data_IF_697352169834
#
_entry.id   IF_697352169834
#
_cell.length_a   1.000
_cell.length_b   1.000
_cell.length_c   1.000
_cell.angle_alpha   90.00
_cell.angle_beta   90.00
_cell.angle_gamma   90.00
#
_symmetry.space_group_name_H-M   'P 1'
#
loop_
_entity.id
_entity.type
_entity.pdbx_description
1 polymer ?
#
# COMPACT_ATOMS: atom_id res chain seq x y z
N UNK A 1 -1.12 -30.41 -14.82
CA UNK A 1 -1.77 -29.34 -13.77
C UNK A 1 -0.74 -28.99 -13.06
N UNK A 2 -0.66 -27.93 -13.69
CA UNK A 2 0.29 -27.04 -12.71
C UNK A 2 -0.35 -25.79 -12.74
N UNK A 3 -0.64 -24.90 -11.52
CA UNK A 3 -1.33 -23.44 -11.40
C UNK A 3 0.56 -22.86 -10.93
N UNK A 4 0.49 -21.53 -11.85
CA UNK A 4 1.36 -20.56 -10.97
C UNK A 4 0.30 -19.55 -10.44
N UNK A 5 0.43 -20.21 -8.54
CA UNK A 5 -0.44 -19.21 -8.00
C UNK A 5 0.79 -18.23 -7.44
N UNK A 6 0.71 -17.41 -7.99
CA UNK A 6 1.81 -15.59 -7.19
C UNK A 6 1.38 -15.54 -5.35
N UNK A 7 1.43 -16.66 -4.44
CA UNK A 7 1.02 -16.46 -3.70
C UNK A 7 2.39 -15.88 -2.98
N UNK A 8 2.67 -14.92 -2.35
CA UNK A 8 3.54 -13.92 -1.50
C UNK A 8 2.88 -14.48 -0.05
N UNK A 9 3.93 -15.49 0.28
CA UNK A 9 4.13 -16.18 1.87
C UNK A 9 4.78 -15.00 2.58
N UNK A 10 3.62 -14.57 3.48
CA UNK A 10 4.74 -13.79 4.67
C UNK A 10 5.42 -14.52 5.63
N UNK A 11 6.69 -14.71 5.40
CA UNK A 11 7.42 -14.98 5.73
C UNK A 11 8.15 -14.20 7.34
N UNK A 12 7.91 -15.12 8.63
CA UNK A 12 8.13 -14.42 9.96
C UNK A 12 9.90 -15.32 9.93
N UNK A 13 10.52 -14.63 10.76
CA UNK A 13 11.94 -14.86 11.03
C UNK A 13 12.26 -14.25 12.27
N UNK A 14 13.29 -15.46 13.06
CA UNK A 14 13.68 -15.30 14.32
C UNK A 14 15.44 -15.38 13.77
N UNK A 15 16.16 -15.44 14.83
CA UNK A 15 17.81 -14.78 14.55
C UNK A 15 18.65 -15.62 14.94
N UNK A 16 19.40 -16.85 14.61
CA UNK A 16 20.81 -16.89 15.03
C UNK A 16 21.06 -18.04 13.98
N UNK A 17 22.46 -17.70 13.10
CA UNK A 17 23.77 -17.34 13.58
C UNK A 17 24.73 -16.91 12.31
N UNK A 18 25.91 -16.21 12.26
CA UNK A 18 27.18 -16.10 11.97
C UNK A 18 27.49 -17.46 11.57
N UNK A 19 28.46 -17.93 10.63
CA UNK A 19 29.93 -17.33 10.41
C UNK A 19 30.26 -17.32 9.10
N UNK A 20 30.92 -16.80 8.46
CA UNK A 20 32.22 -15.89 7.63
C UNK A 20 32.98 -17.17 6.29
N UNK A 21 33.45 -16.11 4.73
CA UNK A 21 33.84 -17.21 3.87
C UNK A 21 34.31 -15.68 2.95
N UNK A 22 34.56 -14.83 2.78
CA UNK A 22 35.15 -14.06 1.67
C UNK A 22 36.07 -15.16 0.63
N UNK A 23 36.19 -14.50 -0.96
CA UNK A 23 37.26 -14.76 -1.21
C UNK A 23 36.54 -13.49 -2.66
N UNK A 24 37.65 -13.02 -2.91
CA UNK A 24 37.92 -11.28 -3.88
C UNK A 24 38.59 -12.14 -4.82
N UNK A 25 38.87 -11.98 -6.06
CA UNK A 25 39.21 -10.73 -6.94
C UNK A 25 38.39 -10.22 -7.45
N UNK A 26 38.78 -8.68 -8.32
CA UNK A 26 40.05 -7.73 -8.47
C UNK A 26 39.03 -6.74 -9.21
N UNK A 27 39.10 -5.46 -9.69
CA UNK A 27 38.83 -4.17 -10.28
C UNK A 27 39.60 -4.41 -12.04
N UNK A 28 38.90 -3.87 -12.86
CA UNK A 28 38.93 -2.64 -13.93
C UNK A 28 37.91 -2.33 -14.43
N UNK A 29 37.94 -0.73 -14.12
CA UNK A 29 37.29 0.48 -14.81
C UNK A 29 37.87 0.54 -16.04
N UNK A 30 37.43 1.34 -16.83
CA UNK A 30 37.54 2.96 -17.00
C UNK A 30 36.38 3.58 -17.43
N UNK A 31 35.81 4.85 -16.96
CA UNK A 31 35.38 6.13 -17.56
C UNK A 31 35.29 6.48 -19.10
N UNK A 32 33.88 6.96 -19.11
CA UNK A 32 33.55 8.39 -20.19
C UNK A 32 32.08 7.96 -20.74
N UNK A 33 30.88 9.06 -20.51
CA UNK A 33 31.25 10.24 -20.44
C UNK A 33 29.92 10.87 -20.36
N UNK A 34 30.24 12.41 -19.69
CA UNK A 34 28.80 13.16 -19.48
C UNK A 34 28.35 13.50 -20.59
N UNK A 35 27.01 13.55 -20.91
CA UNK A 35 25.83 14.59 -21.61
C UNK A 35 24.98 15.51 -20.80
N UNK A 36 25.29 16.62 -20.27
CA UNK A 36 24.06 17.62 -20.38
C UNK A 36 23.58 17.62 -21.56
N UNK A 37 22.03 17.01 -21.66
CA UNK A 37 21.35 18.13 -22.70
C UNK A 37 20.28 18.37 -21.79
N UNK A 38 20.44 19.71 -21.87
CA UNK A 38 19.36 21.25 -21.64
C UNK A 38 18.29 20.35 -22.81
N UNK A 39 17.07 20.98 -22.79
CA UNK A 39 15.64 20.96 -23.56
C UNK A 39 15.00 21.19 -23.16
N UNK A 40 15.02 22.72 -23.48
CA UNK A 40 13.72 23.96 -23.21
C UNK A 40 12.25 23.22 -23.61
N UNK A 41 11.02 24.12 -22.76
CA UNK A 41 10.00 23.92 -22.97
C UNK A 41 9.08 23.75 -24.49
N UNK A 42 8.12 22.61 -24.40
CA UNK A 42 7.15 23.38 -25.32
C UNK A 42 5.89 22.81 -24.58
N UNK A 43 4.97 23.52 -24.36
CA UNK A 43 3.79 23.09 -23.37
C UNK A 43 2.87 23.01 -24.64
N UNK A 44 2.64 21.09 -24.56
CA UNK A 44 1.36 20.64 -24.86
C UNK A 44 0.52 20.56 -23.51
N UNK A 45 -0.23 20.46 -23.24
CA UNK A 45 -1.05 19.52 -22.34
C UNK A 45 -1.30 18.39 -22.63
N UNK A 46 0.07 17.58 -21.91
CA UNK A 46 -0.57 16.55 -21.87
C UNK A 46 -1.27 15.86 -20.10
N UNK A 47 -2.04 14.69 -20.48
CA UNK A 47 -2.51 14.30 -18.91
C UNK A 47 -1.52 13.58 -18.07
N UNK A 48 -0.32 13.61 -18.56
CA UNK A 48 0.34 12.96 -17.86
C UNK A 48 1.02 14.12 -16.39
N UNK A 49 0.45 15.51 -16.66
CA UNK A 49 0.83 16.41 -15.51
C UNK A 49 0.30 16.37 -14.53
N UNK A 50 -1.31 15.91 -14.55
CA UNK A 50 -1.80 15.72 -13.10
C UNK A 50 -1.99 14.35 -12.41
N UNK A 51 -0.96 13.17 -13.21
CA UNK A 51 -0.60 12.56 -12.56
C UNK A 51 0.79 11.94 -11.54
N UNK A 52 1.36 13.50 -11.77
CA UNK A 52 2.69 13.19 -10.79
C UNK A 52 2.56 14.72 -10.16
N UNK A 53 0.96 14.83 -9.54
CA UNK A 53 0.64 15.56 -8.37
C UNK A 53 0.67 15.18 -7.14
N UNK A 54 1.38 16.22 -6.42
CA UNK A 54 1.37 15.95 -4.71
C UNK A 54 -0.07 15.74 -4.15
N UNK A 55 -0.59 16.08 -5.09
CA UNK A 55 -3.00 16.04 -4.78
C UNK A 55 -3.10 14.66 -5.67
N UNK A 56 -2.63 13.56 -6.18
CA UNK A 56 -2.47 12.03 -6.78
C UNK A 56 -1.59 11.76 -5.86
N UNK A 57 -0.14 11.90 -5.46
CA UNK A 57 0.74 10.72 -4.72
C UNK A 57 0.63 10.67 -3.27
N UNK A 58 -0.08 11.87 -2.78
CA UNK A 58 -0.60 11.72 -1.06
C UNK A 58 -1.72 11.37 -0.83
N UNK A 59 -3.03 10.45 -1.58
CA UNK A 59 -3.68 10.06 -1.26
C UNK A 59 -3.67 8.47 -1.65
N UNK A 60 -2.64 8.59 -2.96
CA UNK A 60 -2.01 7.13 -3.27
C UNK A 60 -1.08 6.63 -2.38
N UNK A 61 -0.07 7.05 -1.62
CA UNK A 61 0.54 7.01 -0.52
C UNK A 61 -0.45 5.95 0.64
N UNK A 62 -1.19 7.15 0.92
CA UNK A 62 -2.15 6.68 2.33
C UNK A 62 -2.93 5.35 1.34
N UNK A 63 -3.19 4.87 0.54
CA UNK A 63 -3.87 3.70 0.02
C UNK A 63 -2.73 2.52 -0.26
N UNK A 64 -1.70 2.80 -0.57
CA UNK A 64 -0.98 1.88 -0.61
C UNK A 64 0.18 1.59 1.41
N UNK A 65 0.24 2.68 1.96
CA UNK A 65 -0.03 1.97 3.39
C UNK A 65 -1.09 1.61 4.43
N UNK A 66 -2.21 1.70 3.51
CA UNK A 66 -3.64 0.57 4.20
C UNK A 66 -3.17 -0.70 3.99
N UNK A 67 -2.53 -0.97 2.80
CA UNK A 67 -2.46 -2.43 2.51
C UNK A 67 -0.88 -2.62 3.08
N UNK A 68 0.37 -2.51 2.46
CA UNK A 68 1.65 -2.83 3.34
C UNK A 68 2.42 -2.12 3.52
N UNK A 69 1.74 -0.59 4.23
CA UNK A 69 2.49 -0.06 5.72
C UNK A 69 2.08 -0.50 6.60
N UNK A 70 3.29 -0.04 7.56
CA UNK A 70 3.82 -0.44 9.20
C UNK A 70 3.73 0.61 10.18
N UNK A 71 2.82 1.05 10.90
CA UNK A 71 2.95 2.31 11.59
C UNK A 71 3.65 1.46 13.08
N UNK A 72 4.85 1.90 13.26
CA UNK A 72 5.52 1.04 14.36
C UNK A 72 5.68 2.42 16.04
N UNK A 73 5.61 1.99 16.63
CA UNK A 73 6.39 2.50 18.38
C UNK A 73 6.45 1.45 18.72
N UNK A 74 7.88 1.72 19.08
CA UNK A 74 8.82 0.83 19.89
C UNK A 74 9.63 1.82 21.19
N UNK A 75 10.59 1.16 21.88
CA UNK A 75 11.29 1.84 22.77
C UNK A 75 12.70 1.33 22.43
N UNK A 76 14.19 2.04 22.85
CA UNK A 76 14.81 2.34 23.04
C UNK A 76 15.35 1.14 24.68
N UNK A 77 16.04 0.18 25.09
CA UNK A 77 16.18 -0.03 26.65
C UNK A 77 14.85 0.27 27.62
N UNK A 78 13.33 0.09 27.10
CA UNK A 78 13.01 0.48 28.00
C UNK A 78 12.80 2.05 28.68
N UNK A 79 13.53 3.19 27.47
CA UNK A 79 13.54 4.39 28.14
C UNK A 79 12.96 5.59 27.10
N UNK A 80 13.54 5.05 26.07
CA UNK A 80 12.64 6.34 24.69
C UNK A 80 12.22 5.75 24.20
N UNK A 81 10.97 6.47 23.67
CA UNK A 81 9.59 5.85 22.06
C UNK A 81 10.65 6.14 21.34
N UNK A 82 10.37 5.13 20.54
CA UNK A 82 11.14 5.14 18.58
C UNK A 82 9.82 4.95 18.15
N UNK A 83 9.35 6.04 16.88
CA UNK A 83 8.41 5.89 16.41
C UNK A 83 9.14 5.37 14.37
N UNK A 84 8.10 4.89 13.98
CA UNK A 84 9.11 4.55 12.82
C UNK A 84 7.69 4.16 11.82
N UNK A 85 7.73 4.80 10.12
CA UNK A 85 6.66 4.53 9.74
C UNK A 85 7.21 3.65 8.33
N UNK A 86 6.75 2.32 8.16
CA UNK A 86 7.79 1.71 6.78
C UNK A 86 6.71 1.12 5.73
N UNK A 87 7.08 0.69 4.70
CA UNK A 87 6.57 -0.17 3.50
C UNK A 87 7.29 -0.54 2.88
N UNK A 88 7.13 -2.02 2.78
CA UNK A 88 7.74 -3.15 2.83
C UNK A 88 7.70 -3.80 1.82
N UNK A 89 8.16 -3.70 0.19
CA UNK A 89 8.10 -4.38 -0.92
C UNK A 89 8.82 -5.48 -1.50
N UNK A 90 8.60 -6.37 -2.40
CA UNK A 90 9.58 -6.87 -2.73
C UNK A 90 10.80 -5.81 -3.75
N UNK A 91 12.05 -6.27 -3.83
CA UNK A 91 12.84 -5.55 -5.05
C UNK A 91 13.00 -5.64 -6.17
N UNK A 92 12.55 -4.87 -6.77
CA UNK A 92 12.37 -5.07 -8.02
C UNK A 92 12.24 -3.91 -8.73
N UNK A 93 13.13 -3.41 -9.77
CA UNK A 93 12.96 -1.72 -10.65
C UNK A 93 11.91 -1.14 -10.16
N UNK A 94 10.66 -1.60 -11.00
CA UNK A 94 9.42 -0.48 -10.86
C UNK A 94 9.49 -0.32 -9.12
N UNK A 95 9.50 -1.23 -8.19
CA UNK A 95 8.66 -0.91 -6.76
C UNK A 95 10.00 0.21 -6.44
N UNK A 96 11.02 -0.32 -6.86
CA UNK A 96 12.24 1.29 -6.29
C UNK A 96 12.29 2.57 -6.80
N UNK A 97 11.68 2.27 -8.24
CA UNK A 97 11.06 3.74 -8.71
C UNK A 97 10.04 4.73 -8.12
N UNK A 98 9.05 3.49 -7.66
CA UNK A 98 7.86 3.98 -7.56
C UNK A 98 8.21 4.81 -5.71
N UNK A 99 9.00 4.30 -4.85
CA UNK A 99 9.15 4.27 -3.56
C UNK A 99 10.00 5.62 -3.43
N UNK A 100 11.14 5.69 -4.68
CA UNK A 100 12.05 6.93 -4.68
C UNK A 100 11.39 8.32 -5.63
N UNK A 101 10.19 7.61 -6.26
CA UNK A 101 9.13 8.96 -6.69
C UNK A 101 8.14 9.67 -5.17
N UNK A 102 7.54 8.52 -4.16
CA UNK A 102 6.98 8.79 -3.24
C UNK A 102 7.70 9.64 -2.46
N UNK A 103 8.68 10.02 -2.32
CA UNK A 103 9.78 10.39 -1.46
C UNK A 103 9.70 11.38 -1.83
N UNK A 104 9.80 11.92 -3.25
CA UNK A 104 9.87 12.96 -3.39
C UNK A 104 8.95 13.80 -2.99
N UNK A 105 7.85 13.52 -2.65
CA UNK A 105 6.84 14.16 -2.50
C UNK A 105 6.07 14.06 -0.89
N UNK A 106 6.66 12.63 -0.23
CA UNK A 106 6.26 12.56 0.95
C UNK A 106 7.43 12.50 1.70
N UNK A 107 8.61 12.51 1.35
CA UNK A 107 10.23 12.60 1.77
C UNK A 107 10.55 10.97 2.53
N UNK A 108 11.06 10.82 3.34
CA UNK A 108 11.60 9.82 4.36
C UNK A 108 12.34 9.00 3.15
N UNK A 109 12.78 8.18 3.28
CA UNK A 109 14.29 7.08 2.87
C UNK A 109 13.63 6.21 2.36
N UNK A 110 14.79 5.19 0.88
CA UNK A 110 14.35 4.14 0.43
C UNK A 110 15.64 3.82 0.64
N UNK A 111 15.41 2.00 1.46
CA UNK A 111 16.49 1.74 1.77
C UNK A 111 16.33 0.38 0.92
N UNK A 112 17.24 -0.40 -0.12
CA UNK A 112 17.33 -1.37 -0.15
C UNK A 112 18.29 -2.15 0.08
N UNK A 113 17.80 -3.89 0.18
CA UNK A 113 18.38 -4.74 1.03
C UNK A 113 18.05 -5.76 0.35
N UNK A 114 19.56 -5.46 -0.84
CA UNK A 114 19.96 -6.64 -1.59
C UNK A 114 19.95 -8.52 -0.94
N UNK A 115 20.23 -8.67 0.22
CA UNK A 115 20.06 -9.99 0.90
C UNK A 115 18.74 -10.19 1.17
N UNK A 116 17.71 -9.63 1.54
CA UNK A 116 16.48 -10.44 1.78
C UNK A 116 15.48 -10.36 0.52
N UNK A 117 16.28 -9.59 -0.39
CA UNK A 117 15.71 -9.17 -1.88
C UNK A 117 14.14 -7.87 -1.53
N UNK A 118 14.33 -7.11 -0.62
CA UNK A 118 13.09 -6.08 -0.43
C UNK A 118 13.36 -4.73 -0.24
N UNK A 119 12.81 -3.60 -0.96
CA UNK A 119 12.98 -2.66 -0.76
C UNK A 119 12.23 -1.88 -0.03
N UNK A 120 12.52 -0.80 1.07
CA UNK A 120 11.41 0.06 2.08
C UNK A 120 11.65 1.29 1.69
N UNK A 121 10.31 1.44 1.51
CA UNK A 121 10.59 3.29 2.45
C UNK A 121 10.06 3.89 3.50
N UNK A 122 10.98 4.21 4.39
CA UNK A 122 10.79 4.35 5.74
C UNK A 122 11.43 5.89 6.04
N UNK A 123 10.74 6.36 7.16
CA UNK A 123 11.07 7.47 8.43
C UNK A 123 10.92 7.08 9.86
N UNK A 124 12.03 7.39 10.45
CA UNK A 124 12.36 7.32 11.82
C UNK A 124 12.34 8.79 12.07
N UNK A 125 12.01 10.04 11.67
CA UNK A 125 11.99 11.13 12.28
C UNK A 125 10.87 11.43 12.73
N UNK A 126 11.04 12.18 13.99
CA UNK A 126 9.95 12.20 14.88
C UNK A 126 9.00 13.51 14.11
N UNK A 127 9.63 14.87 13.78
CA UNK A 127 9.26 15.37 12.98
C UNK A 127 8.92 15.58 12.03
N UNK A 128 9.54 14.87 11.11
CA UNK A 128 8.70 14.52 9.12
C UNK A 128 7.53 13.48 9.94
N UNK A 129 7.46 12.74 10.82
CA UNK A 129 6.42 11.31 11.29
C UNK A 129 5.23 12.52 11.74
N UNK A 130 5.59 13.57 12.54
CA UNK A 130 4.59 14.61 12.30
C UNK A 130 3.77 15.47 11.08
N UNK A 131 4.69 15.61 9.96
CA UNK A 131 4.39 16.40 8.91
C UNK A 131 3.46 15.30 7.85
N UNK A 132 3.41 13.74 8.73
CA UNK A 132 3.08 13.21 7.71
C UNK A 132 1.69 12.72 8.55
N UNK A 133 1.63 13.18 9.78
CA UNK A 133 0.08 13.29 10.31
C UNK A 133 -0.77 14.36 9.43
N UNK A 134 -0.17 14.97 9.22
CA UNK A 134 -1.31 16.47 8.43
C UNK A 134 -1.58 15.50 6.93
N UNK A 135 -0.46 14.69 6.39
CA UNK A 135 -1.46 13.90 5.02
C UNK A 135 -2.47 13.22 5.68
N UNK A 136 -2.28 12.31 6.62
CA UNK A 136 -3.18 11.49 6.86
C UNK A 136 -4.47 12.29 7.72
N UNK A 137 -4.72 13.78 8.19
CA UNK A 137 -5.70 14.30 8.73
C UNK A 137 -6.17 14.63 7.35
N UNK A 138 -5.81 15.05 6.31
CA UNK A 138 -6.02 15.57 4.81
C UNK A 138 -6.89 14.07 4.42
N UNK A 139 -6.03 12.62 4.31
CA UNK A 139 -6.33 11.47 3.72
C UNK A 139 -6.44 10.66 5.09
N UNK A 140 -7.50 10.25 5.87
CA UNK A 140 -7.52 9.25 6.28
C UNK A 140 -7.01 7.82 5.80
N UNK A 141 -6.54 7.13 6.79
CA UNK A 141 -6.22 5.85 6.56
C UNK A 141 -7.83 5.06 6.46
N UNK A 142 -8.34 4.14 5.89
CA UNK A 142 -9.41 3.30 5.62
C UNK A 142 -9.50 2.26 6.02
N UNK A 143 -8.50 1.56 6.51
CA UNK A 143 -8.05 0.27 7.27
C UNK A 143 -8.42 0.69 8.85
N UNK A 144 -8.86 -0.21 9.44
CA UNK A 144 -8.69 -0.56 10.48
C UNK A 144 -7.23 -0.36 11.47
N UNK A 145 -6.83 -1.54 10.62
CA UNK A 145 -5.70 -1.66 10.87
C UNK A 145 -5.10 -0.11 11.16
N UNK A 146 -4.64 0.55 10.27
CA UNK A 146 -3.29 1.52 10.37
C UNK A 146 -4.01 2.73 10.75
N UNK A 147 -5.53 2.98 10.98
CA UNK A 147 -6.18 3.85 11.53
C UNK A 147 -6.27 3.48 13.33
N UNK A 148 -6.21 2.27 13.26
CA UNK A 148 -5.91 1.89 14.98
C UNK A 148 -4.32 2.59 15.22
N UNK A 149 -2.91 2.05 14.33
CA UNK A 149 -1.77 2.36 14.91
C UNK A 149 -1.45 3.98 14.28
N UNK A 150 -1.97 4.51 13.86
CA UNK A 150 -2.16 6.11 13.61
C UNK A 150 -2.16 6.78 14.80
N UNK A 151 -3.63 6.29 16.10
CA UNK A 151 -4.27 7.01 16.58
C UNK A 151 -3.39 6.45 17.42
N UNK A 152 -3.00 5.28 17.84
CA UNK A 152 -1.84 4.67 19.00
C UNK A 152 -0.28 5.47 18.94
N UNK A 153 -0.22 5.64 17.40
CA UNK A 153 1.11 6.57 17.34
C UNK A 153 1.40 8.02 18.00
N UNK A 154 -0.21 8.60 17.62
CA UNK A 154 -0.49 10.03 17.96
C UNK A 154 -0.34 10.13 19.38
N UNK A 155 -1.23 8.88 19.83
CA UNK A 155 -0.90 9.39 21.77
C UNK A 155 0.25 9.15 22.19
N UNK A 156 1.08 7.84 21.65
CA UNK A 156 2.42 8.18 22.49
C UNK A 156 3.22 9.34 21.97
N UNK A 157 2.82 9.88 20.95
CA UNK A 157 3.80 11.37 20.93
C UNK A 157 3.26 12.35 21.60
N UNK A 158 2.33 12.41 21.71
CA UNK A 158 1.40 13.28 23.09
C UNK A 158 2.33 13.26 24.17
N UNK A 159 1.69 12.17 24.45
CA UNK A 159 2.01 11.75 26.23
C UNK A 159 3.18 11.76 26.34
N UNK A 160 3.91 11.34 25.43
CA UNK A 160 5.62 11.40 25.53
C UNK A 160 6.09 9.89 26.69
N UNK A 161 5.17 9.44 27.06
CA UNK A 161 5.23 8.28 28.19
C UNK A 161 5.92 7.34 28.01
N UNK A 162 6.48 6.68 28.68
CA UNK A 162 7.19 5.13 28.55
C UNK A 162 6.12 4.42 28.92
N UNK A 163 5.73 3.90 30.22
CA UNK A 163 5.01 3.70 31.42
C UNK A 163 3.93 3.39 30.66
N UNK A 164 3.07 4.63 30.32
CA UNK A 164 2.03 4.60 29.43
C UNK A 164 1.55 3.79 28.69
N UNK A 165 3.13 3.84 27.38
CA UNK A 165 3.39 2.96 26.39
C UNK A 165 2.92 1.42 26.76
N UNK A 166 3.78 0.82 27.58
CA UNK A 166 3.58 -0.28 27.97
C UNK A 166 2.21 -0.59 28.71
N UNK A 167 1.85 0.21 29.37
CA UNK A 167 0.35 -0.30 29.99
C UNK A 167 -0.51 -0.27 28.51
N UNK A 168 -0.33 0.12 27.72
CA UNK A 168 -1.39 0.98 26.53
C UNK A 168 -1.28 -0.42 24.96
N UNK A 169 0.41 -0.91 24.86
CA UNK A 169 0.15 -1.47 23.71
C UNK A 169 0.12 -2.52 23.11
N UNK A 170 -0.56 -3.23 24.69
CA UNK A 170 -1.18 -4.63 24.07
C UNK A 170 -2.71 -4.40 23.80
N UNK A 171 -3.46 -2.99 24.18
CA UNK A 171 -4.36 -2.61 23.65
C UNK A 171 -5.12 -2.05 22.62
N UNK A 172 -3.47 -1.54 22.01
CA UNK A 172 -3.14 -0.52 19.88
C UNK A 172 -4.58 -1.29 19.45
N UNK A 173 -5.40 -2.15 19.24
CA UNK A 173 -6.26 -2.71 18.46
C UNK A 173 -7.71 -2.77 19.23
N UNK A 174 -7.23 -2.77 21.00
CA UNK A 174 -8.90 -2.72 21.73
C UNK A 174 -9.71 -1.46 21.65
N UNK A 175 -8.59 -0.58 21.85
CA UNK A 175 -9.45 0.78 21.32
C UNK A 175 -10.07 1.29 20.32
N UNK A 176 -10.01 0.74 19.73
CA UNK A 176 -11.23 0.90 18.57
C UNK A 176 -12.88 0.15 18.44
N UNK A 177 -12.31 -1.09 18.65
CA UNK A 177 -13.40 -2.06 19.05
C UNK A 177 -14.29 -1.90 20.76
N UNK A 178 -13.41 -1.88 21.52
CA UNK A 178 -14.08 -1.58 22.71
C UNK A 178 -14.57 0.15 23.11
N UNK A 179 -14.08 1.32 22.63
CA UNK A 179 -14.64 2.44 22.64
C UNK A 179 -15.84 2.69 22.04
N UNK A 180 -15.79 2.23 20.02
CA UNK A 180 -17.52 1.84 19.59
C UNK A 180 -18.39 1.36 20.22
N UNK A 181 -17.75 0.34 20.77
CA UNK A 181 -19.06 -0.61 21.66
C UNK A 181 -19.89 0.32 22.93
N UNK A 182 -18.46 0.95 23.56
CA UNK A 182 -18.58 1.79 24.66
C UNK A 182 -19.27 3.21 24.65
N UNK A 183 -19.81 3.81 23.14
CA UNK A 183 -19.93 5.44 23.02
C UNK A 183 -21.71 5.17 22.76
N UNK A 184 -21.80 4.01 22.11
CA UNK A 184 -23.33 4.31 21.44
C UNK A 184 -23.40 5.15 19.98
N UNK A 185 -22.17 5.41 19.77
CA UNK A 185 -21.69 5.74 18.62
C UNK A 185 -21.28 5.02 17.64
N UNK A 186 -22.47 3.75 17.53
CA UNK A 186 -22.10 3.09 16.10
C UNK A 186 -22.28 4.30 14.91
N UNK A 187 -22.71 5.33 14.75
CA UNK A 187 -22.98 6.38 13.68
C UNK A 187 -22.01 6.93 12.88
N UNK A 188 -20.73 7.23 13.47
CA UNK A 188 -19.63 7.82 13.19
C UNK A 188 -18.76 6.75 12.23
N UNK A 189 -17.87 6.01 13.07
CA UNK A 189 -17.46 4.61 12.05
C UNK A 189 -18.19 3.75 11.06
N UNK A 190 -19.35 3.46 11.37
CA UNK A 190 -20.13 2.96 10.13
C UNK A 190 -20.36 4.57 9.39
N UNK A 191 -20.37 5.55 9.33
CA UNK A 191 -20.76 6.93 8.51
C UNK A 191 -19.60 6.37 7.37
N UNK A 192 -18.12 6.44 8.30
CA UNK A 192 -17.08 6.53 7.54
C UNK A 192 -16.89 5.36 6.39
N UNK A 193 -17.18 4.26 6.95
CA UNK A 193 -17.49 2.64 6.20
C UNK A 193 -19.04 3.02 4.97
N UNK A 194 -19.70 3.46 5.24
CA UNK A 194 -21.21 3.73 4.00
C UNK A 194 -20.49 3.82 3.29
N UNK A 195 -20.99 3.06 2.12
CA UNK A 195 -20.65 3.41 0.71
C UNK A 195 -20.80 4.65 0.11
N UNK A 196 -22.15 5.18 0.72
CA UNK A 196 -22.31 6.49 0.43
C UNK A 196 -21.45 7.15 1.07
N UNK A 197 -20.66 7.00 2.06
CA UNK A 197 -19.62 8.09 2.35
C UNK A 197 -18.51 8.32 1.80
N UNK A 198 -18.16 6.77 1.60
CA UNK A 198 -16.52 6.24 1.03
C UNK A 198 -16.52 7.13 -0.77
N UNK A 199 -17.70 6.80 -1.47
CA UNK A 199 -17.82 7.79 -3.04
C UNK A 199 -17.51 8.70 -2.81
N UNK A 200 -18.30 9.53 -2.02
CA UNK A 200 -18.40 11.17 -1.70
C UNK A 200 -16.75 11.63 -1.40
N UNK A 201 -15.51 10.92 -1.25
CA UNK A 201 -14.55 11.24 -0.58
C UNK A 201 -13.92 11.58 -1.91
N UNK A 202 -12.91 12.97 -1.84
CA UNK A 202 -12.64 13.35 -3.47
C UNK A 202 -11.40 12.44 -3.58
N UNK A 203 -10.65 11.96 -2.64
CA UNK A 203 -9.36 11.38 -2.88
C UNK A 203 -9.60 9.53 -3.14
N UNK A 204 -10.69 9.31 -2.94
CA UNK A 204 -11.19 8.03 -2.67
C UNK A 204 -10.43 7.54 -3.98
N UNK A 205 -10.46 8.36 -5.53
CA UNK A 205 -9.92 7.22 -6.32
C UNK A 205 -8.22 6.81 -6.35
N UNK A 206 -7.33 8.21 -5.76
CA UNK A 206 -5.68 7.88 -5.72
C UNK A 206 -5.85 6.72 -4.72
N UNK A 207 -6.87 7.18 -3.33
CA UNK A 207 -6.67 5.84 -2.66
C UNK A 207 -6.55 4.25 -3.16
N UNK A 208 -7.91 4.48 -3.73
CA UNK A 208 -8.43 2.75 -4.35
C UNK A 208 -6.62 2.12 -5.18
N UNK A 209 -6.43 3.20 -5.81
CA UNK A 209 -5.17 2.53 -6.68
C UNK A 209 -3.96 2.59 -6.03
N UNK A 210 -3.63 3.37 -5.35
CA UNK A 210 -2.80 2.75 -3.85
C UNK A 210 -3.22 1.31 -2.79
N UNK A 211 -4.36 1.37 -3.29
CA UNK A 211 -4.96 0.17 -2.26
C UNK A 211 -4.69 -0.86 -3.35
N UNK A 212 -4.59 -0.83 -4.55
CA UNK A 212 -4.79 -1.90 -5.59
C UNK A 212 -2.97 -2.34 -5.40
N UNK A 213 -2.25 -1.44 -5.74
CA UNK A 213 -0.75 -1.18 -5.41
C UNK A 213 -0.17 -2.57 -4.65
N UNK A 214 -0.82 -2.03 -3.31
CA UNK A 214 -0.57 -3.42 -2.07
C UNK A 214 -1.11 -4.77 -2.20
N UNK A 215 -2.52 -4.30 -2.51
CA UNK A 215 -3.35 -5.91 -1.84
C UNK A 215 -4.51 -6.49 -3.13
N UNK A 216 -4.21 -5.69 -4.63
CA UNK A 216 -4.72 -6.43 -5.70
C UNK A 216 -4.03 -7.38 -6.89
N UNK A 217 -4.64 -8.08 -7.46
CA UNK A 217 -3.57 -9.38 -7.89
C UNK A 217 -4.55 -9.25 -9.15
N UNK A 218 -3.77 -8.88 -10.26
CA UNK A 218 -4.05 -9.39 -11.86
C UNK A 218 -3.52 -10.70 -12.17
N UNK A 219 -4.78 -11.50 -12.69
CA UNK A 219 -4.29 -12.94 -13.17
C UNK A 219 -4.40 -13.02 -14.45
N UNK A 220 -3.15 -13.63 -15.04
CA UNK A 220 -3.64 -14.88 -16.85
C UNK A 220 -3.14 -16.14 -16.38
N UNK A 221 -4.24 -16.96 -16.23
CA UNK A 221 -4.01 -18.00 -16.55
C UNK A 221 -3.81 -18.64 -18.28
N UNK A 222 -2.89 -19.59 -18.14
CA UNK A 222 -2.70 -20.50 -19.67
C UNK A 222 -3.86 -20.62 -20.33
N UNK A 223 -5.27 -20.73 -19.78
CA UNK A 223 -6.34 -21.11 -20.44
C UNK A 223 -6.90 -19.51 -20.65
N UNK A 224 -6.77 -18.21 -20.18
CA UNK A 224 -7.39 -17.10 -20.86
C UNK A 224 -8.51 -16.48 -20.63
N UNK A 225 -8.06 -16.91 -18.75
CA UNK A 225 -9.54 -16.81 -18.07
C UNK A 225 -8.94 -15.38 -16.65
N UNK A 226 -9.15 -14.73 -17.66
CA UNK A 226 -8.49 -13.38 -17.16
C UNK A 226 -9.01 -12.89 -15.46
N UNK A 227 -8.43 -12.86 -14.66
CA UNK A 227 -9.24 -12.36 -12.87
C UNK A 227 -8.36 -11.66 -12.44
N UNK A 228 -9.19 -10.27 -11.49
CA UNK A 228 -8.75 -9.28 -10.81
C UNK A 228 -9.27 -10.01 -9.21
N UNK A 229 -8.26 -10.41 -8.55
CA UNK A 229 -8.97 -10.85 -6.71
C UNK A 229 -8.18 -8.97 -6.26
N UNK A 230 -8.79 -9.28 -5.03
CA UNK A 230 -8.21 -8.41 -3.63
C UNK A 230 -8.90 -9.33 -2.47
N UNK A 231 -8.00 -8.92 -1.26
CA UNK A 231 -7.80 -9.57 -0.10
C UNK A 231 -7.61 -8.63 1.25
N UNK A 232 -8.33 -8.80 2.04
CA UNK A 232 -7.78 -8.12 3.44
C UNK A 232 -8.41 -8.64 4.42
N UNK A 233 -7.49 -9.02 5.66
CA UNK A 233 -8.18 -9.26 6.91
C UNK A 233 -9.48 -8.40 7.37
N UNK A 234 -10.28 -9.27 7.87
CA UNK A 234 -11.30 -8.87 8.44
C UNK A 234 -12.01 -7.23 8.53
N UNK A 235 -11.77 -6.94 7.09
CA UNK A 235 -12.35 -5.74 6.29
C UNK A 235 -13.41 -5.45 5.37
N UNK A 236 -14.35 -6.52 5.89
CA UNK A 236 -15.75 -6.77 4.97
C UNK A 236 -16.59 -5.65 4.10
N UNK A 237 -16.63 -4.14 5.16
CA UNK A 237 -17.06 -2.97 4.59
C UNK A 237 -16.52 -2.92 3.20
N UNK A 238 -14.86 -2.76 3.75
CA UNK A 238 -14.58 -2.04 2.42
C UNK A 238 -14.03 -2.70 1.38
N UNK A 239 -14.37 -4.48 1.31
CA UNK A 239 -14.21 -5.06 0.28
C UNK A 239 -15.64 -4.93 -0.12
N UNK A 240 -16.79 -4.46 0.34
CA UNK A 240 -18.27 -4.53 -0.37
C UNK A 240 -17.66 -2.82 -0.82
N UNK A 241 -17.50 -2.47 -0.63
CA UNK A 241 -16.89 -0.93 -0.96
C UNK A 241 -16.18 -1.33 -2.82
N UNK A 242 -15.04 -1.90 -2.64
CA UNK A 242 -14.80 -2.41 -4.08
C UNK A 242 -15.56 -3.20 -4.86
N UNK A 243 -16.57 -3.53 -4.26
CA UNK A 243 -17.68 -4.45 -4.80
C UNK A 243 -18.66 -3.73 -5.50
N UNK A 244 -18.94 -2.83 -4.94
CA UNK A 244 -20.26 -1.93 -5.77
C UNK A 244 -19.07 -0.60 -6.16
N UNK A 245 -17.79 -0.15 -5.92
CA UNK A 245 -17.13 0.62 -6.63
C UNK A 245 -16.79 0.42 -8.10
N UNK A 246 -16.41 -0.94 -8.23
CA UNK A 246 -16.12 -1.65 -9.41
C UNK A 246 -17.19 -2.55 -10.52
N UNK A 247 -18.77 -2.52 -9.81
CA UNK A 247 -19.79 -2.92 -9.84
C UNK A 247 -19.60 -4.95 -10.26
N UNK A 248 -18.91 -4.76 -9.22
CA UNK A 248 -18.29 -6.26 -8.89
C UNK A 248 -19.58 -7.37 -8.71
N UNK A 249 -20.41 -8.64 -9.34
CA UNK A 249 -21.38 -8.99 -8.78
C UNK A 249 -20.63 -10.84 -8.20
N UNK A 250 -19.89 -10.76 -8.54
CA UNK A 250 -19.55 -12.14 -7.14
C UNK A 250 -19.60 -11.55 -5.77
N UNK A 251 -19.88 -12.39 -5.07
CA UNK A 251 -19.71 -12.04 -3.70
C UNK A 251 -18.46 -12.56 -3.14
N UNK A 252 -18.16 -11.64 -2.04
CA UNK A 252 -16.80 -12.25 -0.64
C UNK A 252 -17.27 -13.21 -0.45
N UNK A 253 -15.95 -13.75 -0.50
CA UNK A 253 -15.21 -15.26 -0.09
C UNK A 253 -14.51 -15.14 1.36
N UNK A 254 -15.17 -15.93 2.50
CA UNK A 254 -14.36 -16.32 3.55
C UNK A 254 -13.62 -17.33 3.63
N UNK A 255 -12.15 -17.18 3.86
CA UNK A 255 -11.34 -18.37 3.81
C UNK A 255 -11.27 -18.79 5.51
N UNK A 256 -11.61 -20.32 5.15
CA UNK A 256 -12.10 -20.96 6.23
C UNK A 256 -11.05 -21.00 7.88
N UNK A 257 -11.18 -20.57 8.71
CA UNK A 257 -10.55 -20.91 9.34
C UNK A 257 -9.11 -19.51 9.74
N UNK A 258 -9.43 -18.24 8.75
CA UNK A 258 -8.37 -17.34 8.67
C UNK A 258 -9.52 -15.93 8.68
N UNK A 259 -8.76 -14.94 9.19
CA UNK A 259 -9.17 -13.86 9.00
C UNK A 259 -9.39 -13.34 7.82
N UNK A 260 -9.09 -13.80 6.56
CA UNK A 260 -8.41 -12.77 5.27
C UNK A 260 -10.04 -13.55 4.48
N UNK A 261 -10.21 -12.27 4.16
CA UNK A 261 -11.71 -12.52 3.13
C UNK A 261 -11.25 -12.26 1.54
N UNK A 262 -11.81 -12.30 0.64
CA UNK A 262 -11.18 -12.45 -0.71
C UNK A 262 -12.73 -12.26 -1.80
N UNK A 263 -12.05 -10.60 -2.32
CA UNK A 263 -13.22 -10.81 -3.70
C UNK A 263 -12.10 -10.67 -4.52
N UNK A 264 -13.08 -11.66 -5.52
CA UNK A 264 -12.95 -12.14 -7.08
C UNK A 264 -13.61 -12.13 -8.10
N UNK A 265 -13.41 -11.43 -9.36
CA UNK A 265 -13.72 -11.39 -10.26
C UNK A 265 -13.32 -11.86 -11.93
N UNK A 266 -13.87 -12.82 -12.69
CA UNK A 266 -13.61 -13.09 -14.02
C UNK A 266 -14.68 -12.26 -15.41
N UNK A 267 -15.13 -11.19 -14.39
CA UNK A 267 -16.70 -10.78 -15.13
C UNK A 267 -16.11 -9.51 -16.11
N UNK A 268 -15.96 -9.84 -17.05
CA UNK A 268 -15.44 -8.67 -18.67
C UNK A 268 -15.95 -7.46 -17.92
N UNK A 269 -17.59 -7.11 -18.01
CA UNK A 269 -17.76 -5.59 -17.74
C UNK A 269 -16.74 -5.28 -16.72
N UNK A 270 -16.67 -5.95 -14.91
CA UNK A 270 -15.69 -5.36 -13.84
C UNK A 270 -14.40 -4.93 -13.88
N UNK A 271 -14.06 -6.28 -15.36
CA UNK A 271 -12.29 -6.09 -15.97
C UNK A 271 -12.11 -4.44 -16.43
N UNK A 272 -13.22 -4.69 -17.39
CA UNK A 272 -13.36 -3.44 -17.77
C UNK A 272 -13.17 -2.16 -16.75
N UNK A 273 -14.57 -2.01 -16.22
CA UNK A 273 -14.69 -0.83 -15.20
C UNK A 273 -12.96 -0.40 -14.01
N UNK A 274 -12.57 -1.65 -13.86
CA UNK A 274 -11.27 -1.84 -13.12
C UNK A 274 -10.19 -1.25 -14.23
N UNK A 275 -9.90 -1.26 -15.64
CA UNK A 275 -8.71 -1.54 -16.59
C UNK A 275 -9.19 0.08 -16.83
N UNK A 276 -10.10 0.88 -16.97
CA UNK A 276 -10.81 2.16 -17.15
C UNK A 276 -10.31 3.04 -15.77
N UNK A 277 -10.43 2.27 -14.32
CA UNK A 277 -10.28 3.30 -13.42
C UNK A 277 -8.47 3.26 -13.08
N UNK A 278 -7.61 1.97 -13.54
CA UNK A 278 -6.87 1.95 -13.31
C UNK A 278 -5.75 3.27 -14.49
N UNK A 279 -6.03 3.00 -15.69
CA UNK A 279 -5.78 3.84 -16.72
C UNK A 279 -5.95 5.38 -16.88
N UNK A 280 -7.05 5.95 -15.83
CA UNK A 280 -6.81 7.18 -15.06
C UNK A 280 -6.76 7.55 -13.84
N UNK A 281 -6.27 6.58 -13.34
CA UNK A 281 -5.42 6.40 -11.62
C UNK A 281 -4.49 5.98 -12.03
N UNK A 282 -3.38 5.88 -12.17
CA UNK A 282 -2.34 4.65 -12.84
C UNK A 282 -1.81 4.19 -11.17
N UNK A 283 -1.31 3.12 -11.51
CA UNK A 283 -0.25 2.30 -10.63
C UNK A 283 0.94 2.82 -10.92
N UNK A 284 1.71 2.27 -10.13
CA UNK A 284 3.26 3.11 -10.27
C UNK A 284 4.32 2.20 -10.10
N UNK A 285 4.19 0.82 -9.46
CA UNK A 285 5.28 -0.61 -9.24
C UNK A 285 4.97 -1.20 -9.93
N UNK A 286 5.00 -2.75 -9.25
CA UNK A 286 5.32 -4.06 -9.39
C UNK A 286 3.29 -4.02 -10.34
N UNK A 287 2.53 -3.96 -9.78
CA UNK A 287 1.18 -4.11 -10.24
C UNK A 287 0.90 -3.60 -11.39
N UNK A 288 1.74 -2.34 -11.60
CA UNK A 288 1.67 -1.33 -13.09
C UNK A 288 1.93 -2.12 -13.79
N UNK A 289 3.05 -3.01 -13.32
CA UNK A 289 4.03 -3.87 -14.81
C UNK A 289 3.29 -5.45 -14.68
N UNK A 290 2.12 -6.16 -13.99
CA UNK A 290 1.08 -6.88 -13.87
C UNK A 290 0.03 -6.65 -14.30
N UNK A 291 -0.11 -5.35 -14.60
CA UNK A 291 -1.67 -4.45 -15.30
C UNK A 291 -1.51 -4.49 -16.27
N UNK A 292 0.16 -3.85 -17.13
CA UNK A 292 0.20 -3.76 -18.64
C UNK A 292 -0.02 -5.08 -19.34
N UNK A 293 0.26 -5.98 -18.86
CA UNK A 293 0.28 -7.36 -19.29
C UNK A 293 -0.80 -7.72 -19.38
N UNK A 294 -1.93 -7.55 -18.30
CA UNK A 294 -3.44 -8.32 -17.48
C UNK A 294 -4.01 -7.61 -18.72
N UNK A 295 -3.62 -5.89 -19.03
CA UNK A 295 -4.50 -4.44 -19.97
C UNK A 295 -4.81 -5.32 -21.63
N UNK A 296 -2.99 -5.49 -21.76
CA UNK A 296 -3.12 -6.26 -23.47
C UNK A 296 -3.73 -7.11 -23.49
N UNK A 297 -3.98 -8.58 -22.59
CA UNK A 297 -4.70 -9.50 -22.70
C UNK A 297 -6.17 -9.71 -22.83
N UNK A 298 -6.68 -8.22 -21.76
CA UNK A 298 -7.99 -7.88 -21.63
C UNK A 298 -8.42 -7.32 -23.71
N UNK A 299 -7.47 -6.64 -23.96
CA UNK A 299 -7.91 -5.77 -24.79
C UNK A 299 -8.53 -6.96 -25.95
N UNK A 300 -7.20 -8.06 -26.36
CA UNK A 300 -7.59 -9.02 -27.01
C UNK A 300 -8.43 -9.79 -27.10
N UNK A 301 -8.97 -10.10 -25.58
CA UNK A 301 -10.35 -10.83 -25.37
C UNK A 301 -12.15 -9.96 -26.31
N UNK A 302 -11.65 -8.88 -25.72
CA UNK A 302 -12.76 -7.82 -26.43
C UNK A 302 -13.73 -7.30 -27.70
N UNK A 303 -11.96 -8.41 -28.46
CA UNK A 303 -12.29 -8.14 -29.98
C UNK A 303 -12.81 -9.30 -30.74
N UNK A 304 -12.91 -10.59 -29.67
CA UNK A 304 -13.58 -11.62 -30.21
C UNK A 304 -14.42 -12.11 -29.45
#
# INVERSE_FOLDING_TARGET
KTYFIFAVAKYHSSPNSRVWGCCVPVLVAPLLTQRLIVVCRAAHNNPTSTLQSPDYIKPFFVGLVDGDGSLQVNHWRQRYLQYRIVIKLKNIESNVIMLEYIKTVIGGKVRVDNKRNFVYWVTDSRTHIQSIFGIFERYPPLTTRVACQLCFMKQCIEKNNIDWYFNNRNNKYHSRIEKLKLLNTEVELFKVKTLSYLEKLPYIQAWVSGFIEAEGCFTLPAQNNLSFSISQNNEYDLLNFIRYFFNITAKIRFVKSSPLIILETAQLNALIKISEHVNHYPLLGAKKDAFELFYNALKNKKLC
#
